data_IF_437461081102
#
_entry.id   IF_437461081102
#
_cell.length_a   1.000
_cell.length_b   1.000
_cell.length_c   1.000
_cell.angle_alpha   90.00
_cell.angle_beta   90.00
_cell.angle_gamma   90.00
#
_symmetry.space_group_name_H-M   'P 1'
#
loop_
_entity.id
_entity.type
_entity.pdbx_description
1 polymer ?
#
# COMPACT_ATOMS: atom_id res chain seq x y z
N UNK A 1 -22.52 0.53 1.03
CA UNK A 1 -22.62 0.93 2.33
C UNK A 1 -21.41 1.64 2.05
N UNK A 2 -21.89 2.88 2.74
CA UNK A 2 -21.16 3.82 2.72
C UNK A 2 -20.71 4.27 4.00
N UNK A 3 -18.91 4.04 3.58
CA UNK A 3 -17.95 4.15 4.55
C UNK A 3 -17.60 5.55 5.37
N UNK A 4 -18.08 6.45 5.37
CA UNK A 4 -18.47 7.90 5.75
C UNK A 4 -19.25 7.63 6.78
N UNK A 5 -20.61 7.12 6.67
CA UNK A 5 -21.76 6.17 7.51
C UNK A 5 -20.97 5.40 8.43
N UNK A 6 -20.43 4.67 7.88
CA UNK A 6 -19.83 3.87 9.48
C UNK A 6 -18.46 4.14 10.25
N UNK A 7 -17.94 5.65 9.61
CA UNK A 7 -16.63 6.53 10.24
C UNK A 7 -17.16 7.03 11.35
N UNK A 8 -18.75 7.28 11.24
CA UNK A 8 -19.30 8.51 12.10
C UNK A 8 -20.34 7.70 12.81
N UNK A 9 -20.69 6.38 13.00
CA UNK A 9 -21.09 5.35 13.88
C UNK A 9 -20.00 4.68 14.44
N UNK A 10 -18.74 4.68 14.39
CA UNK A 10 -17.75 4.16 15.21
C UNK A 10 -17.01 5.04 15.53
N UNK A 11 -17.07 6.29 15.46
CA UNK A 11 -16.17 7.75 15.97
C UNK A 11 -16.59 7.53 17.23
N UNK A 12 -17.83 7.28 18.38
CA UNK A 12 -17.68 7.29 19.97
C UNK A 12 -17.25 6.23 20.15
N UNK A 13 -17.28 4.81 19.75
CA UNK A 13 -17.30 3.66 20.35
C UNK A 13 -15.26 3.37 21.14
N UNK A 14 -15.50 2.51 21.80
CA UNK A 14 -13.78 2.91 22.89
C UNK A 14 -12.93 1.70 22.23
N UNK A 15 -13.41 0.99 21.31
CA UNK A 15 -12.57 0.28 20.59
C UNK A 15 -12.51 0.77 18.78
N UNK A 16 -12.64 2.19 18.52
CA UNK A 16 -12.99 2.65 17.14
C UNK A 16 -11.43 2.55 16.21
N UNK A 17 -10.99 2.11 16.87
CA UNK A 17 -9.67 2.42 15.88
C UNK A 17 -8.88 0.90 15.83
N UNK A 18 -9.71 -0.33 16.84
CA UNK A 18 -9.61 -1.72 16.39
C UNK A 18 -10.34 -2.50 15.91
N UNK A 19 -11.58 -1.75 15.51
CA UNK A 19 -12.87 -2.66 14.80
C UNK A 19 -12.02 -3.72 13.74
N UNK A 20 -11.74 -3.47 12.80
CA UNK A 20 -11.24 -4.29 11.15
C UNK A 20 -10.44 -5.15 11.85
N UNK A 21 -9.14 -4.84 12.76
CA UNK A 21 -8.26 -5.73 13.25
C UNK A 21 -9.15 -6.80 13.82
N UNK A 22 -9.92 -6.54 14.85
CA UNK A 22 -11.04 -7.29 16.06
C UNK A 22 -11.80 -8.05 14.90
N UNK A 23 -12.48 -7.80 13.69
CA UNK A 23 -13.18 -8.36 12.63
C UNK A 23 -12.55 -9.29 11.73
N UNK A 24 -11.19 -9.07 11.45
CA UNK A 24 -10.26 -9.81 10.36
C UNK A 24 -10.02 -10.76 11.69
N UNK A 25 -9.89 -10.96 13.33
CA UNK A 25 -9.35 -11.96 13.89
C UNK A 25 -10.18 -12.78 14.29
N UNK A 26 -11.64 -12.17 14.21
CA UNK A 26 -12.32 -13.03 14.66
C UNK A 26 -13.93 -13.09 13.76
N UNK A 27 -13.65 -13.83 12.68
CA UNK A 27 -14.73 -13.65 11.24
C UNK A 27 -16.21 -14.04 12.08
N UNK A 28 -17.51 -13.82 11.87
CA UNK A 28 -18.38 -14.09 12.54
C UNK A 28 -18.29 -15.89 11.39
N UNK A 29 -17.96 -16.05 10.31
CA UNK A 29 -18.16 -17.39 9.46
C UNK A 29 -16.98 -17.82 10.01
N UNK A 30 -16.36 -18.50 10.97
CA UNK A 30 -14.89 -19.12 10.88
C UNK A 30 -13.33 -18.86 10.49
N UNK A 31 -12.12 -19.11 10.85
CA UNK A 31 -11.33 -18.34 10.16
C UNK A 31 -11.03 -18.25 8.73
N UNK A 32 -10.90 -16.73 8.27
CA UNK A 32 -10.44 -16.74 6.70
C UNK A 32 -9.39 -17.27 6.43
N UNK A 33 -9.31 -18.32 5.48
CA UNK A 33 -8.03 -19.12 4.84
C UNK A 33 -7.56 -17.92 3.96
N UNK A 34 -7.36 -16.70 4.04
CA UNK A 34 -6.46 -16.06 2.91
C UNK A 34 -5.21 -15.92 3.41
N UNK A 35 -4.14 -16.34 2.39
CA UNK A 35 -3.03 -16.06 2.36
C UNK A 35 -2.63 -14.21 2.55
N UNK A 36 -3.10 -13.43 1.77
CA UNK A 36 -3.19 -12.39 2.33
C UNK A 36 -4.49 -11.51 1.98
N UNK A 37 -4.31 -10.54 2.60
CA UNK A 37 -5.70 -9.11 3.04
C UNK A 37 -4.67 -8.32 2.19
N UNK A 38 -5.78 -7.58 1.62
CA UNK A 38 -4.69 -6.24 1.02
C UNK A 38 -6.18 -4.97 1.26
N UNK A 39 -5.65 -4.44 1.69
CA UNK A 39 -6.41 -3.30 2.73
C UNK A 39 -5.96 -2.00 1.73
N UNK A 40 -6.79 -0.91 0.53
CA UNK A 40 -6.64 0.00 0.07
C UNK A 40 -6.91 1.02 1.03
N UNK A 41 -6.12 1.96 1.25
CA UNK A 41 -6.84 3.12 1.96
C UNK A 41 -6.60 4.54 1.23
N UNK A 42 -7.61 5.35 1.95
CA UNK A 42 -7.40 6.57 1.18
C UNK A 42 -6.14 7.57 1.49
N UNK A 43 -5.66 8.73 1.10
CA UNK A 43 -4.71 9.23 1.35
C UNK A 43 -4.66 9.92 2.50
N UNK A 44 -5.95 10.31 3.46
CA UNK A 44 -6.22 11.00 4.42
C UNK A 44 -5.73 9.80 5.66
N UNK A 45 -4.93 10.81 6.83
CA UNK A 45 -4.98 9.97 7.89
C UNK A 45 -6.56 10.02 8.74
N UNK A 46 -7.38 9.90 8.16
CA UNK A 46 -8.87 9.38 9.13
C UNK A 46 -8.81 7.97 9.99
N UNK A 47 -10.16 7.56 10.36
CA UNK A 47 -9.92 6.66 11.31
C UNK A 47 -9.99 5.25 10.79
N UNK A 48 -10.47 5.68 9.38
CA UNK A 48 -10.46 3.99 8.43
C UNK A 48 -9.14 3.73 8.24
N UNK A 49 -8.00 4.61 8.04
CA UNK A 49 -6.77 4.16 7.77
C UNK A 49 -6.00 4.28 9.00
N UNK A 50 -6.37 4.42 10.56
CA UNK A 50 -5.70 4.02 11.52
C UNK A 50 -6.27 2.21 11.57
N UNK A 51 -7.83 2.31 11.50
CA UNK A 51 -7.89 1.27 11.81
C UNK A 51 -7.17 -0.41 10.72
N UNK A 52 -6.79 0.57 9.70
CA UNK A 52 -6.14 -0.94 8.45
C UNK A 52 -4.52 -0.72 9.27
N UNK A 53 -3.94 0.22 9.34
CA UNK A 53 -2.94 0.12 9.88
C UNK A 53 -2.84 -0.73 11.30
N UNK A 54 -3.74 -0.59 12.19
CA UNK A 54 -4.06 -0.94 13.23
C UNK A 54 -4.11 -2.34 13.10
N UNK A 55 -4.68 -2.74 11.87
CA UNK A 55 -5.21 -4.85 11.61
C UNK A 55 -3.91 -4.91 10.99
N UNK A 56 -3.27 -4.20 10.56
CA UNK A 56 -2.21 -4.77 9.02
C UNK A 56 -1.20 -5.23 9.95
N UNK A 57 0.05 -6.08 8.89
CA UNK A 57 1.21 -7.05 9.61
C UNK A 57 2.08 -5.71 8.65
N UNK A 58 1.89 -4.89 8.01
CA UNK A 58 2.86 -4.69 7.12
C UNK A 58 2.06 -3.32 6.47
N UNK A 59 3.39 -2.32 5.75
CA UNK A 59 2.78 -1.12 4.73
C UNK A 59 3.22 -1.41 3.80
N UNK A 60 2.58 -1.53 2.68
CA UNK A 60 3.14 -1.31 1.17
C UNK A 60 2.77 -0.33 0.18
N UNK A 61 4.24 0.74 0.48
CA UNK A 61 4.09 2.39 -0.22
C UNK A 61 3.72 2.47 -1.47
N UNK A 62 2.76 2.79 -2.24
CA UNK A 62 3.08 3.54 -3.91
C UNK A 62 3.37 4.94 -3.34
N UNK A 63 4.44 4.47 -4.08
CA UNK A 63 5.29 6.43 -4.31
C UNK A 63 5.20 6.57 -5.57
N UNK A 64 4.86 8.04 -6.09
CA UNK A 64 4.53 8.33 -7.38
C UNK A 64 5.82 9.44 -7.75
N UNK A 65 6.47 9.06 -8.82
CA UNK A 65 7.96 9.75 -8.71
C UNK A 65 7.60 11.38 -9.48
N UNK A 66 7.31 11.57 -8.19
CA UNK A 66 6.93 13.53 -8.32
C UNK A 66 7.53 14.31 -6.96
N UNK A 67 7.89 15.80 -7.68
CA UNK A 67 8.32 16.79 -6.51
C UNK A 67 7.94 16.21 -5.24
N UNK A 68 7.24 16.02 -4.37
CA UNK A 68 6.25 16.29 -3.48
C UNK A 68 6.77 14.11 -2.74
N UNK A 69 7.72 13.86 -3.19
CA UNK A 69 7.43 12.43 -3.01
C UNK A 69 8.37 12.05 -1.39
N UNK A 70 9.63 12.58 -1.58
CA UNK A 70 10.07 12.80 -0.51
C UNK A 70 9.53 13.09 0.60
N UNK A 71 8.85 14.14 0.55
CA UNK A 71 8.36 14.79 1.89
C UNK A 71 7.27 14.03 1.90
N UNK A 72 6.15 13.73 1.66
CA UNK A 72 5.39 12.87 1.52
C UNK A 72 5.28 11.66 2.10
N UNK A 73 6.28 10.74 1.76
CA UNK A 73 7.59 9.46 2.34
C UNK A 73 7.67 9.91 3.66
N UNK A 74 7.75 11.28 3.87
CA UNK A 74 8.84 11.43 5.42
C UNK A 74 7.48 11.57 6.25
N UNK A 75 6.43 11.91 6.04
CA UNK A 75 5.35 12.35 6.93
C UNK A 75 4.96 10.51 6.80
N UNK A 76 4.76 9.75 5.92
CA UNK A 76 3.62 8.56 5.72
C UNK A 76 4.81 7.82 7.19
N UNK A 77 6.20 7.93 7.20
CA UNK A 77 7.36 7.60 7.75
C UNK A 77 6.73 7.35 9.00
N UNK A 78 6.72 8.56 9.53
CA UNK A 78 6.62 9.38 11.02
C UNK A 78 5.00 8.89 11.28
N UNK A 79 4.11 9.04 10.83
CA UNK A 79 2.74 8.42 11.29
C UNK A 79 3.01 7.01 11.16
N UNK A 80 3.58 5.93 10.42
CA UNK A 80 3.24 4.51 10.70
C UNK A 80 4.34 4.11 12.49
N UNK A 81 5.53 5.34 12.58
CA UNK A 81 6.16 5.42 13.93
C UNK A 81 5.13 5.62 15.09
N UNK A 82 4.60 6.45 14.63
CA UNK A 82 3.57 7.32 15.90
C UNK A 82 2.50 5.85 16.40
N UNK A 83 1.84 5.06 15.21
CA UNK A 83 0.76 3.92 14.97
C UNK A 83 2.26 2.55 16.04
N UNK A 84 3.28 2.29 15.15
CA UNK A 84 3.77 1.72 16.16
C UNK A 84 3.98 2.13 18.03
N UNK A 85 4.19 3.18 17.87
CA UNK A 85 4.86 3.56 19.12
C UNK A 85 3.40 3.23 20.21
N UNK A 86 2.05 3.42 19.86
CA UNK A 86 0.93 3.19 20.30
C UNK A 86 -0.07 2.20 20.08
N UNK A 87 -0.42 1.83 18.73
CA UNK A 87 -1.75 1.16 18.74
C UNK A 87 -1.07 -0.18 18.04
N UNK A 88 0.14 -0.54 17.38
CA UNK A 88 0.52 -1.83 16.96
C UNK A 88 1.71 -1.96 16.29
N UNK A 89 2.45 -2.21 17.93
CA UNK A 89 3.99 -2.66 18.13
C UNK A 89 4.47 -3.64 16.53
N UNK A 90 3.66 -4.18 15.92
CA UNK A 90 4.22 -4.90 15.10
C UNK A 90 4.65 -4.60 13.63
N UNK A 91 4.03 -3.61 13.44
CA UNK A 91 3.70 -3.15 11.90
C UNK A 91 5.18 -2.42 11.34
N UNK A 92 4.70 -2.86 10.34
CA UNK A 92 6.68 -2.86 9.64
C UNK A 92 5.74 -1.85 8.56
N UNK A 93 7.28 -2.25 8.18
CA UNK A 93 7.31 -1.26 6.04
C UNK A 93 7.80 -2.50 5.33
N UNK A 94 6.71 -2.45 4.80
CA UNK A 94 7.11 -4.03 3.55
C UNK A 94 8.21 -3.21 2.31
N UNK A 95 7.52 -2.25 1.88
CA UNK A 95 7.95 -1.78 0.87
C UNK A 95 7.88 -0.81 0.34
N UNK A 96 8.07 0.40 -0.62
CA UNK A 96 8.04 1.27 -1.75
C UNK A 96 8.24 0.68 -2.81
N UNK A 97 6.87 0.79 -3.64
CA UNK A 97 6.76 1.04 -5.25
C UNK A 97 7.25 2.30 -5.64
N UNK A 98 8.18 2.51 -6.50
CA UNK A 98 7.88 3.35 -7.69
C UNK A 98 6.53 3.51 -8.48
N UNK A 99 5.80 4.58 -8.64
CA UNK A 99 5.03 4.21 -9.76
C UNK A 99 4.97 5.79 -10.68
N UNK A 100 3.72 5.79 -11.66
CA UNK A 100 3.59 6.78 -12.39
C UNK A 100 4.86 6.90 -13.19
N UNK A 101 6.33 6.10 -13.60
CA UNK A 101 7.08 6.84 -13.69
C UNK A 101 7.29 6.96 -15.34
N UNK A 102 7.67 7.93 -15.44
CA UNK A 102 8.11 8.48 -16.77
C UNK A 102 9.91 8.50 -17.14
N UNK A 103 10.68 7.79 -18.09
CA UNK A 103 11.88 7.90 -18.01
C UNK A 103 12.11 8.64 -18.62
N UNK A 104 11.32 9.21 -19.88
CA UNK A 104 11.44 11.09 -20.13
C UNK A 104 11.16 11.95 -19.44
N UNK A 105 11.29 11.88 -18.19
CA UNK A 105 11.46 13.02 -17.00
C UNK A 105 12.57 12.89 -16.26
N UNK A 106 13.38 14.12 -16.24
CA UNK A 106 14.31 13.94 -15.32
C UNK A 106 14.33 14.11 -13.74
N UNK A 107 13.22 14.84 -13.28
CA UNK A 107 13.07 14.90 -12.04
C UNK A 107 12.19 13.79 -11.57
N UNK A 108 11.90 12.79 -12.83
CA UNK A 108 11.02 11.11 -12.19
C UNK A 108 12.48 10.20 -12.15
N UNK A 109 13.58 10.44 -12.91
CA UNK A 109 14.60 9.88 -12.64
C UNK A 109 15.40 10.55 -11.38
N UNK A 110 15.24 11.98 -10.85
CA UNK A 110 16.20 12.15 -9.53
C UNK A 110 15.60 11.45 -8.55
N UNK A 111 14.03 11.56 -8.71
CA UNK A 111 13.15 10.95 -7.69
C UNK A 111 13.26 9.72 -7.10
N UNK A 112 13.71 9.12 -8.17
CA UNK A 112 13.92 7.47 -7.89
C UNK A 112 15.22 7.07 -7.09
N UNK A 113 16.44 8.22 -7.95
CA UNK A 113 17.58 7.78 -7.15
C UNK A 113 17.63 8.22 -5.99
N UNK A 114 17.17 9.49 -5.77
CA UNK A 114 17.01 9.89 -4.10
C UNK A 114 16.43 8.90 -3.03
N UNK A 115 14.88 8.81 -3.92
CA UNK A 115 14.50 7.29 -2.69
C UNK A 115 15.18 6.03 -2.59
N UNK A 116 15.72 5.70 -3.69
CA UNK A 116 17.02 4.56 -3.57
C UNK A 116 17.56 4.58 -2.81
N UNK A 117 18.59 5.59 -3.06
CA UNK A 117 19.42 6.40 -1.76
C UNK A 117 19.41 6.35 -0.35
N UNK A 118 18.36 6.52 -0.15
CA UNK A 118 17.83 7.01 1.63
C UNK A 118 17.17 6.05 1.63
N UNK A 119 16.21 5.32 0.88
CA UNK A 119 15.37 3.83 1.30
C UNK A 119 16.20 2.49 1.52
N UNK A 120 17.23 2.54 0.57
CA UNK A 120 18.01 1.05 0.18
C UNK A 120 17.32 0.04 -0.26
N UNK A 121 17.23 -1.21 0.32
CA UNK A 121 16.12 -2.38 -0.07
C UNK A 121 15.13 -2.15 0.05
N UNK A 122 14.43 -1.51 1.19
CA UNK A 122 13.13 -0.84 0.98
C UNK A 122 11.99 -0.95 -0.07
N UNK A 123 13.36 -0.37 -1.62
CA UNK A 123 12.96 0.09 -1.87
C UNK A 123 12.47 -1.37 -3.19
N UNK A 124 11.24 -1.65 -3.86
CA UNK A 124 11.27 -2.46 -4.96
C UNK A 124 11.94 -2.12 -5.85
N UNK A 125 12.53 -3.47 -6.80
CA UNK A 125 13.22 -3.14 -7.74
C UNK A 125 12.09 -3.03 -9.14
N UNK A 126 11.36 -3.13 -9.09
CA UNK A 126 10.15 -3.37 -9.77
C UNK A 126 9.43 -1.92 -10.09
N UNK A 127 9.61 -1.34 -10.71
CA UNK A 127 8.74 0.05 -10.96
C UNK A 127 7.75 0.00 -11.85
N UNK A 128 6.48 0.91 -11.72
CA UNK A 128 5.29 0.81 -12.20
C UNK A 128 5.26 2.10 -13.07
N UNK A 129 5.31 2.27 -14.38
CA UNK A 129 5.59 3.03 -15.88
C UNK A 129 4.04 3.65 -15.68
N UNK A 130 4.20 4.84 -15.71
CA UNK A 130 3.22 5.75 -16.31
C UNK A 130 2.32 5.41 -17.69
N UNK A 131 1.07 4.45 -17.23
CA UNK A 131 0.40 3.76 -18.77
C UNK A 131 -0.98 4.59 -18.48
N UNK A 132 -1.30 4.69 -19.63
CA UNK A 132 -2.79 4.84 -20.33
C UNK A 132 -3.56 3.51 -20.21
N UNK A 133 -3.36 2.55 -20.23
CA UNK A 133 -4.45 1.64 -20.35
C UNK A 133 -4.65 1.12 -18.56
N UNK A 134 -3.87 1.21 -17.73
CA UNK A 134 -3.89 1.29 -16.18
C UNK A 134 -4.85 2.08 -15.90
N UNK A 135 -4.86 3.48 -16.64
CA UNK A 135 -5.85 4.57 -15.79
C UNK A 135 -6.98 4.12 -16.53
N UNK A 136 -6.79 3.96 -18.02
CA UNK A 136 -8.32 3.20 -18.49
C UNK A 136 -9.64 2.58 -17.36
N UNK A 137 -8.46 1.27 -17.28
CA UNK A 137 -9.24 -0.19 -17.00
C UNK A 137 -10.27 0.06 -15.97
N UNK A 138 -10.12 1.37 -14.86
CA UNK A 138 -11.39 1.61 -13.64
C UNK A 138 -12.48 2.02 -14.92
N UNK A 139 -12.29 2.78 -15.80
CA UNK A 139 -13.23 2.89 -16.24
C UNK A 139 -14.60 2.38 -17.32
N UNK A 140 -13.75 0.61 -17.36
CA UNK A 140 -14.44 -0.48 -17.41
C UNK A 140 -15.04 -1.12 -16.69
N UNK A 141 -14.77 -1.35 -15.47
CA UNK A 141 -14.71 -2.02 -13.91
C UNK A 141 -14.11 -3.23 -13.89
N UNK A 142 -12.75 -3.12 -14.74
CA UNK A 142 -11.79 -4.37 -14.93
C UNK A 142 -10.53 -3.65 -14.10
N UNK A 143 -9.72 -4.96 -13.44
CA UNK A 143 -8.25 -4.88 -12.96
C UNK A 143 -7.73 -4.34 -14.99
N UNK A 144 -6.87 -3.58 -14.33
CA UNK A 144 -5.86 -3.91 -15.44
C UNK A 144 -5.24 -4.67 -16.08
N UNK A 145 -4.91 -6.17 -15.08
CA UNK A 145 -4.66 -7.07 -15.93
C UNK A 145 -5.39 -8.27 -16.77
N UNK A 146 -6.91 -7.64 -16.49
CA UNK A 146 -8.06 -8.35 -17.19
C UNK A 146 -8.19 -6.99 -18.50
N UNK A 147 -8.01 -6.13 -18.16
CA UNK A 147 -8.05 -4.83 -19.50
C UNK A 147 -7.11 -5.20 -20.59
N UNK A 148 -5.93 -5.11 -20.19
CA UNK A 148 -5.08 -5.19 -20.80
C UNK A 148 -3.94 -5.56 -20.44
N UNK A 149 -3.71 -7.35 -20.50
CA UNK A 149 -1.99 -7.79 -19.79
C UNK A 149 -1.07 -8.03 -20.46
N UNK A 150 -0.99 -7.49 -21.58
CA UNK A 150 -0.11 -7.37 -22.55
C UNK A 150 0.80 -5.81 -22.43
N UNK A 151 -0.08 -4.71 -22.05
CA UNK A 151 0.39 -3.48 -21.72
C UNK A 151 1.37 -3.29 -20.59
N UNK A 152 2.16 -2.63 -21.01
CA UNK A 152 3.44 -2.12 -19.53
C UNK A 152 3.55 -1.90 -17.69
N UNK A 153 2.06 -1.26 -18.39
CA UNK A 153 1.67 -1.36 -16.68
C UNK A 153 1.15 -2.69 -16.12
N UNK A 154 0.77 -3.59 -16.92
CA UNK A 154 -0.45 -4.60 -16.12
C UNK A 154 1.16 -5.59 -16.01
N UNK A 155 2.22 -5.71 -17.08
CA UNK A 155 3.17 -6.67 -16.67
C UNK A 155 4.57 -6.42 -15.59
N UNK A 156 4.39 -4.94 -15.44
CA UNK A 156 4.87 -4.38 -14.21
C UNK A 156 4.28 -4.17 -13.00
N UNK A 157 3.18 -4.85 -12.89
CA UNK A 157 2.08 -5.49 -11.61
C UNK A 157 2.67 -6.63 -11.16
N UNK A 158 2.25 -7.68 -12.71
CA UNK A 158 2.68 -9.06 -12.40
C UNK A 158 3.94 -9.30 -11.57
N UNK A 159 4.89 -8.22 -12.24
CA UNK A 159 6.63 -8.30 -12.09
C UNK A 159 6.60 -8.05 -9.93
N UNK A 160 5.89 -6.71 -10.17
CA UNK A 160 5.75 -6.45 -8.49
C UNK A 160 5.13 -7.59 -7.34
N UNK A 161 4.01 -8.46 -8.39
CA UNK A 161 3.53 -9.37 -6.78
C UNK A 161 4.44 -10.83 -7.09
N UNK A 162 5.14 -10.81 -7.97
CA UNK A 162 6.47 -11.53 -7.89
C UNK A 162 7.29 -11.48 -7.01
N UNK A 163 7.57 -10.10 -6.92
CA UNK A 163 8.69 -9.43 -6.38
C UNK A 163 8.55 -9.64 -4.55
N UNK A 164 7.07 -9.39 -4.29
CA UNK A 164 6.42 -8.77 -2.66
C UNK A 164 6.81 -10.92 -2.35
N UNK A 165 6.24 -11.74 -3.27
CA UNK A 165 5.89 -13.08 -2.46
C UNK A 165 7.49 -13.39 -2.64
N UNK A 166 8.21 -12.96 -3.30
CA UNK A 166 9.96 -13.48 -3.21
C UNK A 166 10.43 -13.24 -1.96
N UNK A 167 10.04 -11.49 -1.32
CA UNK A 167 10.73 -10.97 -0.37
C UNK A 167 10.44 -11.14 1.09
N UNK A 168 9.50 -11.85 1.06
CA UNK A 168 8.25 -12.24 1.93
C UNK A 168 8.65 -13.97 2.37
N UNK A 169 8.84 -14.64 1.15
CA UNK A 169 9.74 -16.16 1.40
C UNK A 169 11.06 -16.00 2.27
N UNK A 170 12.35 -15.05 2.03
CA UNK A 170 13.14 -14.83 2.48
C UNK A 170 13.11 -14.45 3.80
N UNK A 171 12.13 -13.11 4.26
CA UNK A 171 12.01 -12.77 5.21
C UNK A 171 11.59 -14.22 6.75
N UNK A 172 10.23 -14.68 5.69
CA UNK A 172 10.08 -16.37 6.78
C UNK A 172 10.83 -16.81 6.64
N UNK A 173 12.14 -17.30 5.83
CA UNK A 173 13.38 -18.43 6.03
C UNK A 173 14.63 -17.74 6.95
N UNK A 174 14.50 -16.48 7.43
CA UNK A 174 15.74 -15.82 7.73
C UNK A 174 15.15 -15.85 9.59
#
# INVERSE_FOLDING_TARGET
LDLLGIEMEIASAPDRVLRLRNALRRPAGGPIAFSYVLIDCPPSLNLLTLNSMAAADSVLVPLQCEFYALEGLSQLLQTVEQIRGSINPDLTIQGIVLTMFDGRNNLANQVVEDVRAHMGDKVYDTVIPRNVRVSEAPSYGKPAILYDLKCTGSQAYLQLASEVIRRERRLRAA
#
